data_IF_961382830384
#
_entry.id   IF_961382830384
#
_cell.length_a   1.000
_cell.length_b   1.000
_cell.length_c   1.000
_cell.angle_alpha   90.00
_cell.angle_beta   90.00
_cell.angle_gamma   90.00
#
_symmetry.space_group_name_H-M   'P 1'
#
loop_
_entity.id
_entity.type
_entity.pdbx_description
1 polymer ?
#
# COMPACT_ATOMS: atom_id res chain seq x y z
N UNK A 1 24.76 -4.86 2.74
CA UNK A 1 25.31 -3.25 3.24
C UNK A 1 26.04 -3.82 4.20
N UNK A 2 27.52 -3.35 4.29
CA UNK A 2 28.31 -3.47 5.64
C UNK A 2 27.81 -3.04 6.47
N UNK A 3 28.12 -3.27 7.84
CA UNK A 3 27.92 -3.06 9.06
C UNK A 3 28.43 -1.56 9.48
N UNK A 4 30.05 -1.69 9.05
CA UNK A 4 30.38 -0.16 8.98
C UNK A 4 29.28 1.22 8.22
N UNK A 5 28.47 0.67 7.01
CA UNK A 5 27.55 1.78 6.94
C UNK A 5 26.57 2.69 7.61
N UNK A 6 26.18 1.56 8.30
CA UNK A 6 24.71 1.29 9.60
C UNK A 6 25.07 2.34 10.60
N UNK A 7 26.30 2.51 11.14
CA UNK A 7 27.01 2.88 12.44
C UNK A 7 27.23 4.52 12.26
N UNK A 8 27.79 4.84 11.16
CA UNK A 8 27.93 6.25 10.29
C UNK A 8 26.70 7.20 10.17
N UNK A 9 25.43 6.11 9.49
CA UNK A 9 24.12 6.96 9.62
C UNK A 9 23.27 7.07 10.62
N UNK A 10 23.21 6.39 11.53
CA UNK A 10 23.14 6.78 12.94
C UNK A 10 23.86 7.28 13.87
N UNK A 11 25.03 7.61 13.48
CA UNK A 11 25.82 8.86 14.26
C UNK A 11 25.24 10.74 14.38
N UNK A 12 24.95 10.46 12.96
CA UNK A 12 23.98 11.93 12.54
C UNK A 12 22.62 12.30 12.89
N UNK A 13 21.95 11.15 12.76
CA UNK A 13 20.30 11.13 13.01
C UNK A 13 19.79 11.08 14.54
N UNK A 14 18.78 11.98 14.57
CA UNK A 14 18.05 12.62 15.26
C UNK A 14 17.42 11.23 15.97
N UNK A 15 16.74 11.13 17.51
CA UNK A 15 16.76 10.40 17.52
C UNK A 15 15.48 9.42 17.28
N UNK A 16 14.69 9.96 16.31
CA UNK A 16 13.35 9.21 15.34
C UNK A 16 14.25 8.51 14.42
N UNK A 17 15.34 8.67 13.74
CA UNK A 17 15.96 8.25 13.16
C UNK A 17 16.49 7.17 13.58
N UNK A 18 17.06 6.95 14.69
CA UNK A 18 17.73 6.12 15.94
C UNK A 18 16.83 4.85 16.02
N UNK A 19 15.73 5.05 16.41
CA UNK A 19 14.90 4.04 16.63
C UNK A 19 14.40 3.66 15.63
N UNK A 20 14.17 4.25 14.21
CA UNK A 20 13.74 3.58 13.06
C UNK A 20 14.71 3.05 12.36
N UNK A 21 15.53 2.89 12.78
CA UNK A 21 16.55 2.26 12.53
C UNK A 21 16.52 0.60 12.75
N UNK A 22 16.47 0.70 14.77
CA UNK A 22 16.29 -0.40 15.37
C UNK A 22 15.16 -1.49 15.18
N UNK A 23 14.19 -0.86 14.70
CA UNK A 23 12.90 -1.52 14.39
C UNK A 23 12.93 -1.65 12.90
N UNK A 24 13.88 -1.24 12.06
CA UNK A 24 14.03 -2.04 10.99
C UNK A 24 15.01 -3.25 10.56
N UNK A 25 16.10 -2.76 11.86
CA UNK A 25 16.98 -3.95 12.14
C UNK A 25 16.38 -5.65 12.78
N UNK A 26 15.38 -4.87 13.56
CA UNK A 26 14.62 -6.04 14.30
C UNK A 26 13.88 -6.69 13.27
N UNK A 27 12.82 -6.08 12.38
CA UNK A 27 12.37 -6.29 11.41
C UNK A 27 12.65 -7.57 10.94
N UNK A 28 13.90 -7.10 10.03
CA UNK A 28 15.10 -8.02 8.50
C UNK A 28 15.34 -8.63 9.77
N UNK A 29 15.59 -8.93 10.69
CA UNK A 29 15.95 -10.52 11.45
C UNK A 29 15.38 -11.56 11.80
N UNK A 30 13.62 -10.90 12.16
CA UNK A 30 12.78 -11.96 13.05
C UNK A 30 11.79 -11.33 12.56
N UNK A 31 11.13 -10.59 11.42
CA UNK A 31 9.74 -10.78 10.45
C UNK A 31 9.72 -11.54 10.34
N UNK A 32 8.58 -12.94 10.29
CA UNK A 32 8.74 -14.38 9.45
C UNK A 32 8.20 -13.91 8.23
N UNK A 33 8.16 -15.19 7.26
CA UNK A 33 7.96 -15.04 6.39
C UNK A 33 5.89 -14.71 6.10
N UNK A 34 5.22 -14.30 5.21
CA UNK A 34 3.81 -14.45 5.18
C UNK A 34 3.24 -15.84 5.05
N UNK A 35 3.98 -17.14 4.72
CA UNK A 35 4.09 -18.44 4.38
C UNK A 35 3.57 -18.88 6.21
N UNK A 36 4.57 -18.40 7.02
CA UNK A 36 4.55 -18.82 8.61
C UNK A 36 3.41 -18.54 9.24
N UNK A 37 2.86 -17.32 9.18
CA UNK A 37 1.55 -16.63 9.54
C UNK A 37 0.86 -17.66 9.14
N UNK A 38 0.31 -17.86 7.63
CA UNK A 38 -1.23 -18.66 7.23
C UNK A 38 -0.69 -19.84 7.99
N UNK A 39 0.40 -20.72 7.68
CA UNK A 39 0.60 -22.03 7.81
C UNK A 39 0.41 -21.93 9.40
N UNK A 40 0.45 -20.79 10.41
CA UNK A 40 -0.22 -20.54 11.91
C UNK A 40 -1.39 -20.58 12.25
N UNK A 41 -1.85 -19.52 11.42
CA UNK A 41 -3.79 -19.25 11.57
C UNK A 41 -4.26 -20.70 10.97
N UNK A 42 -3.94 -21.52 10.06
CA UNK A 42 -4.66 -22.97 9.42
C UNK A 42 -3.94 -23.73 10.99
N UNK A 43 -2.72 -23.91 11.50
CA UNK A 43 -2.89 -24.62 12.38
C UNK A 43 -4.06 -24.56 14.10
N UNK A 44 -4.16 -22.96 14.28
CA UNK A 44 -4.66 -22.64 14.95
C UNK A 44 -6.13 -22.45 14.90
N UNK A 45 -6.26 -22.50 13.95
CA UNK A 45 -8.02 -22.64 13.04
C UNK A 45 -8.45 -24.32 13.38
N UNK A 46 -7.66 -25.30 13.01
CA UNK A 46 -7.69 -26.50 12.59
C UNK A 46 -7.72 -26.81 14.67
N UNK A 47 -7.36 -26.59 15.45
CA UNK A 47 -6.82 -27.04 16.59
C UNK A 47 -8.36 -26.77 17.42
N UNK A 48 -8.37 -25.26 17.03
CA UNK A 48 -9.93 -24.67 17.46
C UNK A 48 -11.06 -25.32 17.01
N UNK A 49 -11.19 -25.89 15.85
CA UNK A 49 -12.62 -26.46 15.43
C UNK A 49 -12.46 -27.67 16.01
N UNK A 50 -11.46 -28.76 15.80
CA UNK A 50 -10.91 -29.56 16.74
C UNK A 50 -11.75 -30.48 18.17
N UNK A 51 -11.30 -28.98 18.56
CA UNK A 51 -11.73 -28.57 20.42
C UNK A 51 -13.05 -28.31 20.33
N UNK A 52 -13.94 -27.59 19.15
CA UNK A 52 -15.25 -27.48 19.12
C UNK A 52 -15.94 -29.13 19.11
N UNK A 53 -15.01 -29.92 18.31
CA UNK A 53 -15.63 -31.43 18.41
C UNK A 53 -15.99 -31.74 16.74
N UNK A 54 -15.69 -30.65 16.04
CA UNK A 54 -15.49 -30.75 14.37
C UNK A 54 -14.53 -32.12 13.70
N UNK A 55 -15.44 -33.11 13.11
CA UNK A 55 -14.83 -34.10 12.47
C UNK A 55 -13.86 -33.48 11.67
N UNK A 56 -12.53 -34.04 11.52
CA UNK A 56 -10.99 -34.04 11.13
C UNK A 56 -11.63 -34.28 9.65
N UNK A 57 -12.65 -34.60 9.04
CA UNK A 57 -12.70 -34.67 7.56
C UNK A 57 -13.65 -33.70 7.46
N UNK A 58 -14.20 -32.94 8.01
CA UNK A 58 -15.43 -31.69 7.87
C UNK A 58 -14.74 -30.88 7.70
N UNK A 59 -13.20 -30.57 8.53
CA UNK A 59 -12.51 -29.42 8.64
C UNK A 59 -11.61 -29.45 6.80
N UNK A 60 -10.96 -30.69 6.80
CA UNK A 60 -10.11 -30.76 5.36
C UNK A 60 -11.12 -30.44 4.37
N UNK A 61 -12.73 -30.80 4.29
CA UNK A 61 -13.21 -30.53 3.23
C UNK A 61 -13.33 -29.09 3.55
N UNK A 62 -13.85 -28.24 4.45
CA UNK A 62 -14.52 -26.70 4.37
C UNK A 62 -12.83 -26.01 4.35
N UNK A 63 -11.56 -26.60 4.55
CA UNK A 63 -10.13 -25.92 3.82
C UNK A 63 -10.48 -26.00 2.15
N UNK A 64 -10.52 -27.43 1.97
CA UNK A 64 -10.74 -27.31 0.76
C UNK A 64 -11.35 -26.53 -0.28
N UNK A 65 -12.85 -26.92 -0.05
CA UNK A 65 -13.80 -26.19 -0.83
C UNK A 65 -13.29 -24.06 -0.62
N UNK A 66 -13.06 -23.64 0.43
CA UNK A 66 -12.53 -22.95 0.68
C UNK A 66 -11.44 -22.34 -0.23
N UNK A 67 -10.65 -22.99 -0.13
CA UNK A 67 -9.26 -22.44 -1.52
C UNK A 67 -9.58 -22.07 -2.66
N UNK A 68 -10.55 -23.08 -3.10
CA UNK A 68 -11.34 -22.47 -4.71
C UNK A 68 -11.71 -21.50 -4.67
N UNK A 69 -12.52 -21.19 -3.69
CA UNK A 69 -13.06 -19.45 -3.82
C UNK A 69 -12.16 -18.22 -4.04
N UNK A 70 -11.33 -18.33 -3.47
CA UNK A 70 -10.07 -17.38 -3.53
C UNK A 70 -8.94 -17.08 -4.47
N UNK A 71 -8.87 -18.29 -5.69
CA UNK A 71 -8.35 -18.35 -6.11
C UNK A 71 -8.94 -16.91 -7.30
N UNK A 72 -9.98 -16.33 -7.60
CA UNK A 72 -10.65 -15.92 -8.66
C UNK A 72 -10.10 -14.61 -7.66
N UNK A 73 -10.09 -14.58 -6.64
CA UNK A 73 -9.85 -13.25 -5.89
C UNK A 73 -8.43 -12.93 -5.84
N UNK A 74 -7.14 -13.72 -5.75
CA UNK A 74 -6.38 -13.58 -6.06
C UNK A 74 -5.40 -13.51 -7.18
N UNK A 75 -6.61 -14.00 -8.55
CA UNK A 75 -5.91 -13.61 -9.59
C UNK A 75 -6.16 -12.07 -10.12
N UNK A 76 -7.41 -11.65 -9.66
CA UNK A 76 -7.95 -10.10 -9.64
C UNK A 76 -6.42 -9.59 -9.24
N UNK A 77 -6.50 -9.92 -7.85
CA UNK A 77 -5.59 -9.15 -7.28
C UNK A 77 -4.26 -9.03 -8.16
N UNK A 78 -3.80 -9.98 -8.42
CA UNK A 78 -2.80 -10.15 -9.20
C UNK A 78 -2.37 -9.57 -10.29
N UNK A 79 -3.44 -9.88 -11.25
CA UNK A 79 -3.93 -8.59 -12.32
C UNK A 79 -3.71 -7.14 -11.85
N UNK A 80 -4.30 -6.74 -11.28
CA UNK A 80 -4.24 -5.38 -10.74
C UNK A 80 -2.88 -5.17 -10.77
N UNK A 81 -1.96 -5.98 -9.52
CA UNK A 81 -1.18 -5.30 -9.49
C UNK A 81 -0.20 -4.83 -11.00
N UNK A 82 0.05 -6.23 -11.84
CA UNK A 82 0.66 -6.30 -13.15
C UNK A 82 0.21 -5.24 -13.56
N UNK A 83 -0.95 -4.96 -13.97
CA UNK A 83 -1.50 -3.50 -14.71
C UNK A 83 -1.29 -2.60 -14.12
N UNK A 84 -1.41 -2.49 -12.95
CA UNK A 84 -1.18 -1.18 -12.48
C UNK A 84 0.94 -0.89 -12.62
N UNK A 85 1.48 -1.81 -12.92
CA UNK A 85 3.40 -2.04 -12.59
C UNK A 85 2.98 -1.55 -14.19
N UNK A 86 2.77 -2.44 -15.34
CA UNK A 86 2.86 -2.18 -16.47
C UNK A 86 2.33 -0.55 -16.89
N UNK A 87 1.36 -0.04 -16.39
CA UNK A 87 0.75 1.24 -16.75
C UNK A 87 1.91 2.39 -16.01
N UNK A 88 2.48 2.08 -14.93
CA UNK A 88 2.96 2.65 -14.42
C UNK A 88 4.47 2.93 -15.17
N UNK A 89 4.91 2.28 -16.07
CA UNK A 89 6.13 2.22 -16.25
C UNK A 89 6.07 1.97 -18.09
N UNK A 90 4.69 2.60 -18.52
CA UNK A 90 4.68 2.61 -19.72
C UNK A 90 5.56 4.34 -20.09
N UNK A 91 5.42 4.36 -21.48
CA UNK A 91 5.92 6.10 -21.96
C UNK A 91 5.16 7.04 -21.65
N UNK A 92 3.83 7.05 -21.72
CA UNK A 92 3.41 8.31 -21.34
C UNK A 92 3.23 8.79 -19.91
N UNK A 93 3.83 7.22 -18.82
CA UNK A 93 3.36 7.68 -17.58
C UNK A 93 4.84 8.04 -17.13
N UNK A 94 5.90 7.86 -18.15
CA UNK A 94 7.45 8.02 -17.90
C UNK A 94 7.28 9.55 -18.79
N UNK A 95 6.66 10.23 -19.52
CA UNK A 95 6.60 11.65 -19.92
C UNK A 95 6.36 12.41 -18.27
N UNK A 96 4.64 11.94 -18.29
CA UNK A 96 4.00 13.05 -16.68
C UNK A 96 5.05 12.58 -15.46
N UNK A 97 5.66 11.87 -15.20
CA UNK A 97 6.45 12.12 -14.33
C UNK A 97 8.00 12.61 -14.31
N UNK A 98 8.36 12.84 -15.80
CA UNK A 98 9.51 13.69 -16.37
C UNK A 98 9.37 15.24 -16.09
N UNK A 99 8.11 15.36 -16.46
CA UNK A 99 7.38 16.77 -16.37
C UNK A 99 7.16 16.85 -14.99
N UNK A 100 6.43 16.32 -13.82
CA UNK A 100 6.33 16.93 -12.83
C UNK A 100 7.84 16.69 -12.33
N UNK A 101 8.42 16.22 -12.14
CA UNK A 101 9.94 16.18 -11.37
C UNK A 101 10.71 17.46 -11.80
N UNK A 102 10.07 18.05 -13.03
CA UNK A 102 10.69 19.45 -13.62
C UNK A 102 9.91 20.67 -12.48
N UNK A 103 8.91 20.66 -12.06
CA UNK A 103 8.05 21.19 -11.12
C UNK A 103 8.41 21.99 -10.08
N UNK A 104 9.56 20.98 -8.81
CA UNK A 104 9.81 21.31 -7.86
C UNK A 104 11.28 22.30 -8.03
N UNK A 105 11.34 23.18 -7.26
CA UNK A 105 12.31 24.03 -6.99
C UNK A 105 13.30 24.51 -6.00
N UNK A 106 12.80 23.18 -5.47
CA UNK A 106 13.37 23.06 -3.43
C UNK A 106 13.19 21.23 -3.32
N UNK A 107 13.87 21.23 -2.02
CA UNK A 107 13.90 19.55 -1.94
C UNK A 107 12.86 19.42 -1.13
N UNK A 108 12.38 20.36 -0.65
CA UNK A 108 11.47 20.14 0.50
C UNK A 108 10.10 20.39 -0.34
N UNK A 109 9.57 21.29 -1.24
CA UNK A 109 8.94 21.27 -2.27
C UNK A 109 8.80 19.71 -3.35
N UNK A 110 10.00 19.20 -3.87
CA UNK A 110 10.07 17.54 -4.34
C UNK A 110 9.13 16.49 -3.25
N UNK A 111 9.54 16.49 -2.04
CA UNK A 111 9.09 15.36 -1.34
C UNK A 111 7.44 15.76 -0.92
N UNK A 112 6.99 17.22 -0.57
CA UNK A 112 5.48 17.63 -1.11
C UNK A 112 4.76 17.10 -1.71
N UNK A 113 5.68 17.47 -3.51
CA UNK A 113 4.74 16.77 -4.54
C UNK A 113 4.97 15.39 -4.29
N UNK A 114 5.64 14.73 -4.26
CA UNK A 114 5.98 13.06 -4.21
C UNK A 114 4.83 12.97 -3.17
N UNK A 115 4.84 13.40 -2.12
CA UNK A 115 3.57 12.98 -1.43
C UNK A 115 2.15 13.22 -2.04
N UNK A 116 1.91 14.05 -2.10
CA UNK A 116 0.70 14.42 -3.13
C UNK A 116 0.70 13.19 -4.17
N UNK A 117 1.52 13.61 -5.12
CA UNK A 117 1.48 12.56 -6.27
C UNK A 117 1.01 11.31 -5.85
N UNK A 118 1.87 10.46 -5.14
CA UNK A 118 1.29 9.15 -4.86
C UNK A 118 0.02 8.96 -4.30
N UNK A 119 -0.13 10.12 -3.22
CA UNK A 119 -1.90 9.82 -2.93
C UNK A 119 -2.52 10.13 -4.06
N UNK A 120 -2.51 11.05 -5.02
CA UNK A 120 -3.17 11.03 -5.93
C UNK A 120 -3.52 9.83 -7.06
N UNK A 121 -2.59 9.18 -7.15
CA UNK A 121 -2.14 7.89 -8.02
C UNK A 121 -2.84 6.87 -6.96
N UNK A 122 -3.12 6.92 -6.27
CA UNK A 122 -3.50 5.90 -5.14
C UNK A 122 -4.62 5.65 -4.96
N UNK A 123 -5.44 6.79 -5.41
CA UNK A 123 -7.02 7.10 -5.94
C UNK A 123 -7.53 6.73 -7.32
N UNK A 124 -6.61 6.57 -8.00
CA UNK A 124 -6.52 5.77 -9.13
C UNK A 124 -6.34 3.88 -8.96
N UNK A 125 -4.70 3.57 -8.54
CA UNK A 125 -4.82 2.60 -8.30
C UNK A 125 -3.38 2.51 -7.44
N UNK A 126 -4.42 1.63 -6.24
CA UNK A 126 -3.15 1.94 -4.90
C UNK A 126 -1.71 1.26 -5.66
N UNK A 127 -1.81 -0.36 -6.39
CA UNK A 127 -0.40 -0.95 -6.79
C UNK A 127 0.31 -0.15 -8.19
N UNK A 128 -0.32 0.59 -8.77
CA UNK A 128 0.46 1.77 -9.82
C UNK A 128 0.69 3.39 -8.82
N UNK A 129 0.21 3.50 -7.77
CA UNK A 129 0.94 4.53 -7.51
C UNK A 129 1.83 4.13 -6.00
N UNK A 130 2.84 2.60 -5.74
CA UNK A 130 3.86 2.28 -5.41
C UNK A 130 4.85 2.10 -6.73
N UNK A 131 4.64 1.79 -7.87
CA UNK A 131 5.77 1.99 -8.31
C UNK A 131 5.80 3.31 -9.39
N UNK A 132 4.71 3.92 -9.56
CA UNK A 132 5.29 5.44 -9.69
C UNK A 132 5.35 6.45 -8.86
N UNK A 133 5.43 6.61 -7.84
CA UNK A 133 6.30 6.99 -6.49
C UNK A 133 7.79 6.45 -6.39
N UNK A 134 7.78 5.55 -6.43
CA UNK A 134 9.28 5.25 -6.85
C UNK A 134 10.30 5.71 -7.75
N UNK A 135 9.48 5.93 -9.28
CA UNK A 135 9.97 6.13 -10.38
C UNK A 135 10.09 7.83 -10.29
N UNK A 136 9.32 8.25 -9.69
CA UNK A 136 9.23 9.95 -9.26
C UNK A 136 10.15 10.29 -8.60
N UNK A 137 10.20 9.45 -7.38
CA UNK A 137 11.52 9.62 -6.56
C UNK A 137 13.17 9.42 -7.10
N UNK A 138 13.22 8.70 -8.08
CA UNK A 138 14.38 8.59 -9.12
C UNK A 138 14.49 9.18 -9.51
N UNK A 139 13.64 10.00 -10.43
CA UNK A 139 13.64 10.82 -11.54
C UNK A 139 14.21 12.52 -11.02
N UNK A 140 13.50 12.65 -9.33
CA UNK A 140 13.51 13.91 -8.73
C UNK A 140 15.06 13.58 -7.73
N UNK A 141 15.84 12.38 -7.81
CA UNK A 141 17.30 11.61 -6.99
C UNK A 141 17.82 12.30 -8.31
N UNK A 142 18.04 12.53 -9.69
CA UNK A 142 18.67 12.31 -10.59
C UNK A 142 18.97 13.82 -10.67
N UNK A 143 17.87 15.10 -10.39
CA UNK A 143 18.25 16.27 -10.49
C UNK A 143 19.26 16.67 -9.52
N UNK A 144 20.62 17.54 -10.09
CA UNK A 144 22.07 17.40 -9.56
C UNK A 144 21.30 19.35 -8.51
N UNK A 145 20.33 20.05 -9.41
CA UNK A 145 20.20 21.36 -8.79
C UNK A 145 19.10 21.15 -8.01
N UNK A 146 19.26 19.64 -7.51
CA UNK A 146 17.88 19.70 -6.46
C UNK A 146 18.88 19.29 -5.23
N UNK A 147 18.82 20.18 -4.12
CA UNK A 147 18.73 19.14 -2.41
C UNK A 147 17.63 18.68 -1.74
N UNK A 148 17.52 17.33 -1.78
CA UNK A 148 16.86 16.76 -1.57
C UNK A 148 17.53 15.08 -0.93
N UNK A 149 16.54 15.40 0.28
CA UNK A 149 16.77 14.18 1.01
C UNK A 149 15.92 13.18 0.37
N UNK A 150 16.68 12.25 -0.07
CA UNK A 150 16.04 10.78 -0.86
C UNK A 150 15.44 9.94 -0.29
N UNK A 151 15.63 9.67 1.22
CA UNK A 151 14.96 8.38 2.28
C UNK A 151 13.22 9.62 2.65
N UNK A 152 13.54 10.75 2.99
CA UNK A 152 12.65 11.48 3.10
C UNK A 152 11.39 11.69 1.72
N UNK A 153 12.21 11.90 0.58
CA UNK A 153 10.84 11.29 -0.36
C UNK A 153 10.81 10.28 -0.70
N UNK A 154 11.66 8.98 -0.31
CA UNK A 154 11.22 7.78 -0.51
C UNK A 154 9.95 7.58 0.50
N UNK A 155 9.96 7.81 1.76
CA UNK A 155 8.73 7.92 2.84
C UNK A 155 7.78 8.56 2.41
N UNK A 156 7.82 9.86 1.57
CA UNK A 156 6.66 10.46 0.88
C UNK A 156 5.98 9.76 -0.31
N UNK A 157 6.91 8.64 -0.56
CA UNK A 157 6.10 8.04 -1.99
C UNK A 157 5.45 6.82 -1.01
N UNK A 158 5.63 6.30 0.19
CA UNK A 158 4.81 5.63 0.57
C UNK A 158 3.67 5.89 1.29
N UNK A 159 2.71 7.51 1.14
CA UNK A 159 1.74 7.98 1.69
C UNK A 159 0.45 7.48 1.03
N UNK A 160 0.59 7.25 -0.68
CA UNK A 160 -0.67 6.43 -1.11
C UNK A 160 -1.01 5.43 -0.85
N UNK A 161 0.22 4.10 -0.62
CA UNK A 161 -0.36 3.17 0.30
C UNK A 161 -0.81 3.57 1.78
N UNK A 162 -0.14 4.02 2.53
CA UNK A 162 -0.33 4.92 3.88
C UNK A 162 -1.54 5.52 4.33
N UNK A 163 -2.00 6.39 3.57
CA UNK A 163 -3.21 7.72 3.36
C UNK A 163 -4.30 7.05 2.55
N UNK A 164 -4.26 7.08 1.49
CA UNK A 164 -5.06 7.18 0.63
C UNK A 164 -5.53 5.79 0.16
N UNK A 165 -5.10 4.77 -0.08
CA UNK A 165 -5.61 3.55 -0.87
C UNK A 165 -6.55 2.92 -1.16
N UNK A 166 -7.21 2.83 0.60
CA UNK A 166 -8.93 2.28 0.37
C UNK A 166 -9.72 3.24 0.05
N UNK A 167 -9.63 4.16 -0.08
CA UNK A 167 -11.17 5.44 -0.25
C UNK A 167 -10.74 5.98 -1.80
N UNK A 168 -10.06 5.44 -2.75
CA UNK A 168 -10.12 5.50 -4.38
C UNK A 168 -10.69 4.58 -4.77
N UNK A 169 -11.29 4.57 -6.21
CA UNK A 169 -11.94 3.36 -6.89
C UNK A 169 -11.42 2.35 -7.29
N UNK A 170 -10.18 2.26 -7.12
CA UNK A 170 -9.40 0.97 -6.66
C UNK A 170 -9.12 0.79 -5.24
N UNK A 171 -10.43 0.85 -4.52
CA UNK A 171 -10.76 0.14 -3.30
C UNK A 171 -10.99 -1.14 -3.41
N UNK A 172 -10.05 -2.15 -3.14
CA UNK A 172 -10.49 -3.98 -3.03
C UNK A 172 -11.68 -4.13 -2.54
N UNK A 173 -11.85 -3.30 -1.22
CA UNK A 173 -12.86 -4.11 -0.21
C UNK A 173 -14.39 -3.59 -1.06
N UNK A 174 -14.43 -2.31 -1.52
CA UNK A 174 -15.56 -1.15 -2.30
C UNK A 174 -15.95 -2.05 -3.37
N UNK A 175 -15.28 -2.50 -4.34
CA UNK A 175 -15.50 -3.37 -5.46
C UNK A 175 -15.58 -4.47 -5.50
N UNK A 176 -15.15 -5.50 -4.15
CA UNK A 176 -15.85 -6.79 -4.11
C UNK A 176 -17.07 -6.73 -3.78
N UNK A 177 -17.57 -5.96 -2.88
CA UNK A 177 -19.20 -5.71 -2.31
C UNK A 177 -20.10 -4.19 -3.52
N UNK A 178 -19.35 -3.92 -4.25
CA UNK A 178 -19.93 -3.32 -5.87
C UNK A 178 -20.26 -4.75 -6.66
N UNK A 179 -19.94 -5.49 -6.62
CA UNK A 179 -19.81 -6.19 -7.88
C UNK A 179 -20.21 -8.16 -7.33
N UNK A 180 -21.34 -8.08 -7.87
CA UNK A 180 -21.43 -9.74 -7.09
C UNK A 180 -21.26 -10.86 -7.98
N UNK A 181 -20.61 -10.30 -9.08
CA UNK A 181 -19.68 -11.56 -9.39
C UNK A 181 -18.20 -12.04 -8.60
N UNK A 182 -17.60 -11.09 -7.72
CA UNK A 182 -16.58 -11.09 -7.23
C UNK A 182 -16.89 -11.63 -5.83
N UNK A 183 -18.31 -11.87 -5.09
CA UNK A 183 -18.41 -12.13 -3.98
C UNK A 183 -18.96 -13.64 -3.82
N UNK A 184 -18.21 -14.38 -2.38
CA UNK A 184 -18.87 -15.57 -2.05
C UNK A 184 -20.57 -15.54 -2.20
N UNK A 185 -20.98 -16.81 -2.47
CA UNK A 185 -22.87 -16.48 -2.57
C UNK A 185 -23.29 -16.45 -1.24
N UNK A 186 -22.24 -16.75 -0.37
CA UNK A 186 -22.45 -17.25 1.23
C UNK A 186 -23.16 -15.44 1.57
N UNK A 187 -21.44 -14.79 1.03
CA UNK A 187 -21.53 -13.38 1.83
C UNK A 187 -22.72 -12.40 0.92
N UNK A 188 -22.99 -12.77 -0.49
CA UNK A 188 -23.66 -11.72 -1.43
C UNK A 188 -25.30 -12.21 -0.38
N UNK A 189 -25.60 -13.44 -0.39
CA UNK A 189 -27.12 -13.82 0.38
C UNK A 189 -27.73 -12.61 1.97
N UNK A 190 -25.96 -12.59 2.43
CA UNK A 190 -26.28 -11.65 3.84
C UNK A 190 -26.30 -10.05 3.60
N UNK A 191 -25.23 -10.16 2.88
CA UNK A 191 -24.98 -8.28 2.59
C UNK A 191 -25.22 -7.56 1.57
N UNK A 192 -25.80 -8.37 0.19
CA UNK A 192 -26.35 -8.00 -0.78
C UNK A 192 -24.98 -7.40 -1.34
N UNK A 193 -25.68 -6.13 -2.50
CA UNK A 193 -24.21 -5.90 -3.54
C UNK A 193 -24.38 -4.55 -2.95
N UNK A 194 -23.57 -3.73 -2.66
CA UNK A 194 -23.53 -2.17 -2.19
C UNK A 194 -22.25 -1.50 -2.81
N UNK A 195 -23.16 -0.49 -3.71
CA UNK A 195 -22.43 0.52 -4.53
C UNK A 195 -21.99 1.38 -3.84
N UNK A 196 -21.14 1.67 -4.88
CA UNK A 196 -19.96 2.98 -4.41
C UNK A 196 -20.83 4.48 -3.79
N UNK A 197 -21.72 4.84 -4.44
CA UNK A 197 -22.42 5.74 -4.43
C UNK A 197 -22.69 5.64 -2.87
N UNK A 198 -23.10 4.72 -2.32
CA UNK A 198 -23.42 4.11 -0.64
C UNK A 198 -21.79 3.77 0.13
N UNK A 199 -20.50 3.31 -0.71
CA UNK A 199 -19.39 4.19 0.23
C UNK A 199 -18.32 4.70 -0.22
N UNK A 200 -17.52 4.46 -1.13
CA UNK A 200 -16.65 5.94 -1.40
C UNK A 200 -17.38 7.04 -2.17
N UNK A 201 -18.42 6.88 -2.81
CA UNK A 201 -18.65 8.02 -3.37
C UNK A 201 -20.03 9.37 -1.80
N UNK A 202 -19.89 8.55 -0.78
CA UNK A 202 -20.23 9.40 0.44
C UNK A 202 -19.88 10.19 0.66
N UNK A 203 -20.13 11.00 1.01
CA UNK A 203 -19.83 12.58 1.08
C UNK A 203 -19.05 13.17 2.41
N UNK A 204 -19.09 12.14 3.73
CA UNK A 204 -18.41 11.50 4.42
C UNK A 204 -17.10 11.08 4.01
N UNK A 205 -17.23 9.89 3.24
CA UNK A 205 -15.89 9.73 2.43
C UNK A 205 -15.20 10.75 1.70
N UNK A 206 -15.52 11.24 0.95
CA UNK A 206 -14.96 12.23 -0.20
C UNK A 206 -14.30 13.47 1.05
N UNK A 207 -15.16 14.43 2.34
CA UNK A 207 -14.25 14.62 3.46
C UNK A 207 -13.16 14.10 4.12
N UNK A 208 -13.09 13.00 4.27
CA UNK A 208 -11.89 12.13 5.09
C UNK A 208 -10.82 12.26 4.05
N UNK A 209 -11.26 12.14 2.90
CA UNK A 209 -10.37 11.69 1.97
C UNK A 209 -9.69 13.09 1.79
N UNK A 210 -10.42 14.08 1.24
CA UNK A 210 -9.53 15.51 1.51
C UNK A 210 -8.66 16.07 3.01
N UNK A 211 -9.43 15.34 3.81
CA UNK A 211 -8.70 15.80 5.14
C UNK A 211 -7.63 14.98 5.59
N UNK A 212 -7.90 13.96 5.04
CA UNK A 212 -6.05 12.83 4.71
C UNK A 212 -5.02 13.36 4.06
N UNK A 213 -5.59 13.69 3.05
CA UNK A 213 -4.85 13.90 1.95
C UNK A 213 -4.44 15.39 2.19
N UNK A 214 -4.94 16.29 2.73
CA UNK A 214 -4.10 17.76 2.87
C UNK A 214 -3.68 17.56 4.21
N UNK A 215 -4.36 16.74 5.52
CA UNK A 215 -3.09 16.56 6.58
C UNK A 215 -2.02 16.10 5.70
N UNK A 216 -1.64 14.66 4.79
CA UNK A 216 -0.58 14.16 5.05
C UNK A 216 0.51 14.75 4.10
N UNK A 217 -0.21 15.57 3.27
CA UNK A 217 0.61 16.61 2.21
C UNK A 217 1.40 18.01 3.67
N UNK A 218 0.18 18.56 4.33
CA UNK A 218 1.06 19.65 5.30
C UNK A 218 2.25 18.97 6.29
N UNK A 219 1.78 17.79 6.62
CA UNK A 219 2.94 16.78 7.42
C UNK A 219 4.40 16.76 6.59
N UNK A 220 4.38 15.77 5.51
CA UNK A 220 5.22 15.71 4.41
C UNK A 220 5.67 17.11 4.38
N UNK A 221 5.07 18.30 4.01
CA UNK A 221 5.97 19.22 3.88
C UNK A 221 6.70 20.18 4.96
N UNK A 222 6.32 19.90 6.75
CA UNK A 222 6.66 20.22 7.44
C UNK A 222 7.33 19.53 8.07
N UNK A 223 7.52 18.01 7.84
CA UNK A 223 8.63 17.32 7.95
C UNK A 223 10.05 17.13 7.19
N UNK A 224 9.60 17.62 6.42
CA UNK A 224 10.68 17.55 5.37
C UNK A 224 11.80 18.38 5.77
N UNK A 225 12.90 17.56 6.13
CA UNK A 225 14.57 18.24 6.05
C UNK A 225 15.08 19.49 5.45
#
# INVERSE_FOLDING_TARGET
MDSATTDKAAASGGTLARLALKFTDFAERWFPDAFVFVAMAVAIVVAGALLNGAEPKAIASAFGDGYWSLLVFTMQMALMVVSGYVVAVSGPVERLITWIASLPKTGRGAITLTAAMSMAMSLIGWAMSLVFGAVLVRALGRRKDLKMDYRAAGAAAYLGLGATWALGISSSAAQLQANPGSMPKSLLEITGVIPLTQTIFLWQSMVMMLLIFALSVTVANLSAP
#
